data_IF_792711104079
#
_entry.id   IF_792711104079
#
_cell.length_a   1.000
_cell.length_b   1.000
_cell.length_c   1.000
_cell.angle_alpha   90.00
_cell.angle_beta   90.00
_cell.angle_gamma   90.00
#
_symmetry.space_group_name_H-M   'P 1'
#
loop_
_entity.id
_entity.type
_entity.pdbx_description
1 polymer ?
#
# COMPACT_ATOMS: atom_id res chain seq x y z
N UNK A 1 -21.77 7.00 -11.20
CA UNK A 1 -21.14 8.08 -10.80
C UNK A 1 -20.91 9.11 -11.77
N UNK A 2 -21.62 9.70 -12.24
CA UNK A 2 -21.50 10.95 -13.19
C UNK A 2 -20.28 11.39 -12.91
N UNK A 3 -19.59 11.36 -14.36
CA UNK A 3 -17.87 11.89 -14.68
C UNK A 3 -17.78 13.12 -14.88
N UNK A 4 -18.86 13.68 -14.88
CA UNK A 4 -18.80 15.55 -14.77
C UNK A 4 -18.52 16.23 -13.70
N UNK A 5 -18.82 15.57 -12.74
CA UNK A 5 -17.98 16.49 -10.85
C UNK A 5 -16.74 15.74 -10.79
N UNK A 6 -15.68 14.76 -11.48
CA UNK A 6 -14.66 14.87 -11.29
C UNK A 6 -13.43 15.83 -11.74
N UNK A 7 -12.86 16.31 -10.72
CA UNK A 7 -12.20 16.70 -10.88
C UNK A 7 -10.79 16.72 -11.38
N UNK A 8 -10.56 15.61 -11.05
CA UNK A 8 -9.30 14.41 -11.30
C UNK A 8 -9.11 13.50 -10.73
N UNK A 9 -8.63 12.70 -11.64
CA UNK A 9 -8.13 11.03 -11.09
C UNK A 9 -6.63 11.18 -10.99
N UNK A 10 -6.25 10.47 -9.70
CA UNK A 10 -4.89 9.79 -9.29
C UNK A 10 -4.67 8.75 -8.70
N UNK A 11 -3.96 7.58 -9.83
CA UNK A 11 -3.09 6.56 -9.07
C UNK A 11 -2.65 6.91 -7.84
N UNK A 12 -2.83 5.81 -6.44
CA UNK A 12 -1.67 5.43 -5.76
C UNK A 12 0.00 6.08 -5.77
N UNK A 13 -0.15 5.07 -7.11
CA UNK A 13 1.55 5.26 -7.69
C UNK A 13 1.96 7.04 -8.09
N UNK A 14 0.91 7.80 -8.46
CA UNK A 14 1.03 9.12 -8.65
C UNK A 14 1.13 9.95 -7.90
N UNK A 15 0.51 9.77 -6.16
CA UNK A 15 0.95 10.34 -5.01
C UNK A 15 2.12 10.51 -4.73
N UNK A 16 2.62 9.52 -4.27
CA UNK A 16 3.90 9.68 -4.67
C UNK A 16 4.51 10.48 -4.97
N UNK A 17 4.64 11.09 -5.68
CA UNK A 17 5.57 12.42 -6.18
C UNK A 17 5.28 13.34 -5.76
N UNK A 18 3.97 13.57 -5.10
CA UNK A 18 3.39 14.78 -4.40
C UNK A 18 4.04 14.83 -3.01
N UNK A 19 5.09 13.96 -2.51
CA UNK A 19 5.65 13.78 -1.18
C UNK A 19 6.77 14.61 -1.22
N UNK A 20 7.61 15.01 -2.16
CA UNK A 20 8.58 16.39 -1.90
C UNK A 20 8.26 17.54 -1.84
N UNK A 21 7.35 18.12 -1.72
CA UNK A 21 7.06 19.16 -1.35
C UNK A 21 5.91 19.86 -0.40
N UNK A 22 5.60 18.42 0.72
CA UNK A 22 5.03 18.21 1.81
C UNK A 22 5.45 19.02 2.72
N UNK A 23 4.97 20.20 3.30
CA UNK A 23 5.22 20.98 4.56
C UNK A 23 5.56 19.94 6.06
N UNK A 24 4.94 18.75 5.92
CA UNK A 24 4.93 18.10 7.16
C UNK A 24 5.34 16.34 6.71
N UNK A 25 7.13 16.97 6.32
CA UNK A 25 7.56 15.51 5.83
C UNK A 25 8.18 15.02 8.08
N UNK A 26 8.03 15.42 8.76
CA UNK A 26 7.95 15.65 10.78
C UNK A 26 7.33 14.50 10.65
N UNK A 27 5.83 14.55 10.07
CA UNK A 27 4.73 13.84 11.07
C UNK A 27 5.40 12.07 10.39
N UNK A 28 5.17 11.12 11.54
CA UNK A 28 5.21 9.84 11.31
C UNK A 28 5.17 9.09 9.93
N UNK A 29 3.81 9.18 9.86
CA UNK A 29 3.49 8.46 8.24
C UNK A 29 3.81 8.94 7.01
N UNK A 30 4.09 10.40 6.83
CA UNK A 30 4.68 11.24 5.68
C UNK A 30 6.33 10.79 6.07
N UNK A 31 6.86 10.93 7.16
CA UNK A 31 8.05 10.59 7.04
C UNK A 31 8.86 8.90 6.75
N UNK A 32 7.92 8.10 7.11
CA UNK A 32 7.82 6.89 6.89
C UNK A 32 7.86 6.74 5.37
N UNK A 33 6.62 7.00 4.98
CA UNK A 33 6.40 7.30 2.97
C UNK A 33 7.59 7.39 2.50
N UNK A 34 8.05 8.57 2.81
CA UNK A 34 9.56 8.73 2.44
C UNK A 34 10.76 7.97 2.21
N UNK A 35 10.78 7.03 3.37
CA UNK A 35 11.32 6.15 3.64
C UNK A 35 11.37 4.57 2.91
N UNK A 36 10.03 4.79 2.19
CA UNK A 36 9.60 3.40 1.27
C UNK A 36 10.06 3.87 0.38
N UNK A 37 9.96 5.25 -0.18
CA UNK A 37 9.86 5.37 -1.19
C UNK A 37 11.99 5.24 -1.92
N UNK A 38 12.27 5.42 -0.62
CA UNK A 38 13.88 4.98 -0.92
C UNK A 38 14.20 3.40 -0.76
N UNK A 39 13.59 2.37 0.18
CA UNK A 39 13.61 1.52 -0.04
C UNK A 39 13.21 0.52 -0.92
N UNK A 40 12.13 1.05 -1.46
CA UNK A 40 11.62 0.49 -2.73
C UNK A 40 11.79 0.92 -4.27
N UNK A 41 13.42 1.34 -4.36
CA UNK A 41 13.80 2.20 -5.48
C UNK A 41 13.90 1.11 -6.64
N UNK A 42 14.35 0.21 -6.39
CA UNK A 42 14.79 -1.02 -7.31
C UNK A 42 13.15 -2.09 -7.42
N UNK A 43 12.37 -1.88 -6.84
CA UNK A 43 11.38 -2.88 -6.55
C UNK A 43 10.09 -2.05 -7.56
N UNK A 44 10.23 -3.49 -9.01
CA UNK A 44 9.72 -2.85 -10.33
C UNK A 44 8.14 -3.82 -10.32
N UNK A 45 7.11 -2.64 -9.33
CA UNK A 45 6.11 -3.39 -9.21
C UNK A 45 5.55 -1.82 -9.08
N UNK A 46 4.15 -1.64 -9.66
CA UNK A 46 3.33 -0.39 -9.31
C UNK A 46 2.60 -0.10 -8.06
N UNK A 47 3.30 0.61 -7.15
CA UNK A 47 2.81 1.04 -5.53
C UNK A 47 2.61 2.31 -5.29
N UNK A 48 1.94 2.96 -4.23
CA UNK A 48 1.68 3.90 -3.56
C UNK A 48 0.45 4.26 -2.45
N UNK A 49 0.84 5.38 -1.77
CA UNK A 49 -0.16 5.67 -0.45
C UNK A 49 -1.52 5.26 -0.79
N UNK A 50 -2.32 4.93 0.11
CA UNK A 50 -3.88 5.05 0.45
C UNK A 50 -4.38 5.38 1.59
N UNK A 51 -5.49 5.04 1.72
CA UNK A 51 -5.96 5.52 3.44
C UNK A 51 -5.52 6.89 3.38
N UNK A 52 -5.60 7.52 4.92
CA UNK A 52 -5.24 8.82 4.99
C UNK A 52 -3.93 9.88 4.75
N UNK A 53 -3.09 8.78 4.17
CA UNK A 53 -2.02 9.60 3.61
C UNK A 53 -1.91 9.67 1.92
N UNK A 54 -2.73 9.15 1.32
CA UNK A 54 -3.45 9.06 -0.10
C UNK A 54 -4.30 10.02 0.04
N UNK A 55 -5.31 10.18 1.03
CA UNK A 55 -6.34 11.13 0.88
C UNK A 55 -5.75 12.14 1.01
N UNK A 56 -4.81 12.63 2.16
CA UNK A 56 -4.33 14.45 2.10
C UNK A 56 -3.55 14.40 1.08
N UNK A 57 -2.13 13.36 0.22
CA UNK A 57 -1.56 13.96 -0.70
C UNK A 57 -2.43 14.23 -2.41
N UNK A 58 -3.76 13.71 -2.23
CA UNK A 58 -4.77 13.94 -3.30
C UNK A 58 -5.60 15.13 -3.08
N UNK A 59 -6.15 15.22 -1.98
CA UNK A 59 -6.70 16.85 -2.04
C UNK A 59 -6.30 17.89 -1.44
N UNK A 60 -5.05 17.83 -0.48
CA UNK A 60 -4.40 18.87 0.36
C UNK A 60 -5.27 19.00 1.89
N UNK A 61 -5.92 18.54 1.48
CA UNK A 61 -6.43 18.62 3.34
C UNK A 61 -5.95 17.41 4.33
N UNK A 62 -6.00 18.34 5.72
CA UNK A 62 -4.97 17.93 6.72
C UNK A 62 -5.66 17.24 7.60
N UNK A 63 -4.91 15.98 7.08
CA UNK A 63 -6.01 14.67 8.31
C UNK A 63 -5.01 13.62 8.73
N UNK A 64 -3.67 13.78 8.55
CA UNK A 64 -2.80 12.72 9.35
C UNK A 64 -2.28 13.20 10.37
N UNK A 65 -2.25 12.28 11.81
CA UNK A 65 -1.86 13.07 12.55
C UNK A 65 -0.49 12.15 13.11
N UNK A 66 -0.17 12.45 14.39
CA UNK A 66 1.33 11.76 14.76
C UNK A 66 0.88 9.98 15.35
N UNK A 67 -0.14 9.80 15.07
CA UNK A 67 -0.80 8.50 15.26
C UNK A 67 -1.24 7.44 14.17
N UNK A 68 -1.25 8.02 13.02
CA UNK A 68 -1.68 7.52 11.67
C UNK A 68 -0.52 6.63 11.72
N UNK A 69 -1.08 5.30 11.10
CA UNK A 69 -0.68 4.19 9.81
C UNK A 69 -0.20 5.06 8.55
N UNK A 70 0.58 4.37 7.80
CA UNK A 70 0.74 4.14 6.19
C UNK A 70 0.36 3.07 5.73
N UNK A 71 -1.03 3.65 5.33
CA UNK A 71 -1.78 2.54 4.45
C UNK A 71 -1.04 2.52 3.03
N UNK A 72 -0.41 1.30 2.50
CA UNK A 72 0.37 1.49 0.76
C UNK A 72 -0.52 0.32 0.08
N UNK A 73 -0.91 0.31 -0.92
CA UNK A 73 -1.16 -0.44 -2.14
C UNK A 73 0.04 -1.17 -3.19
N UNK A 74 0.22 -2.22 -2.84
CA UNK A 74 1.27 -2.61 -3.90
C UNK A 74 0.24 -3.83 -5.35
N UNK A 75 0.63 -3.29 -6.49
CA UNK A 75 0.18 -4.19 -7.53
C UNK A 75 0.78 -5.43 -7.84
N UNK A 76 0.70 -6.29 -7.78
CA UNK A 76 1.33 -7.56 -8.67
C UNK A 76 0.75 -8.26 -9.05
N UNK A 77 0.30 -8.10 -10.35
CA UNK A 77 -0.34 -8.95 -11.52
C UNK A 77 0.82 -10.19 -11.72
N UNK A 78 1.59 -10.23 -11.53
CA UNK A 78 2.47 -11.48 -11.62
C UNK A 78 2.60 -12.03 -9.51
N UNK A 79 2.57 -13.51 -9.48
CA UNK A 79 2.92 -13.98 -8.28
C UNK A 79 4.47 -13.31 -7.68
N UNK A 80 4.33 -13.06 -6.93
CA UNK A 80 5.80 -12.39 -5.77
C UNK A 80 6.23 -13.68 -4.98
N UNK A 81 7.38 -14.01 -5.47
CA UNK A 81 8.27 -15.44 -4.62
C UNK A 81 8.11 -14.43 -3.26
N UNK A 82 8.05 -15.84 -2.37
CA UNK A 82 7.88 -15.39 -0.88
C UNK A 82 9.15 -14.87 -0.35
N UNK A 83 9.79 -15.13 -0.85
CA UNK A 83 11.62 -14.66 -0.08
C UNK A 83 11.08 -13.32 -0.17
N UNK A 84 10.87 -12.93 -1.25
CA UNK A 84 10.93 -10.88 -1.88
C UNK A 84 9.67 -10.62 -0.71
N UNK A 85 8.43 -11.39 -0.54
CA UNK A 85 7.61 -10.53 0.20
C UNK A 85 7.97 -10.88 1.47
N UNK A 86 8.91 -11.58 2.05
CA UNK A 86 9.33 -11.96 3.77
C UNK A 86 10.26 -10.58 3.53
N UNK A 87 10.94 -10.25 2.69
CA UNK A 87 12.19 -9.42 2.74
C UNK A 87 11.64 -8.08 2.11
N UNK A 88 10.47 -7.71 1.52
CA UNK A 88 9.51 -6.74 1.97
C UNK A 88 9.09 -6.25 3.19
N UNK A 89 8.40 -7.60 4.00
CA UNK A 89 7.59 -7.42 4.90
C UNK A 89 9.02 -6.60 6.15
N UNK A 90 9.82 -7.70 6.07
CA UNK A 90 11.19 -7.31 7.26
C UNK A 90 11.19 -5.62 6.89
N UNK A 91 11.43 -5.09 6.03
CA UNK A 91 12.04 -3.91 5.73
C UNK A 91 11.21 -2.67 5.61
N UNK A 92 9.86 -3.30 5.97
CA UNK A 92 8.79 -2.07 5.62
C UNK A 92 7.92 -2.14 7.40
N UNK A 93 8.27 -3.24 8.16
CA UNK A 93 7.73 -3.58 9.17
C UNK A 93 9.38 -3.13 10.34
N UNK A 94 9.89 -2.44 9.99
CA UNK A 94 10.79 -1.69 10.78
C UNK A 94 10.62 -0.25 10.73
N UNK A 95 9.98 0.18 10.03
CA UNK A 95 9.75 1.78 9.68
C UNK A 95 9.00 2.30 10.94
N UNK A 96 8.95 3.93 10.97
CA UNK A 96 8.42 4.80 12.02
C UNK A 96 7.26 4.52 11.94
N UNK A 97 6.38 4.57 11.34
CA UNK A 97 5.23 4.43 11.27
C UNK A 97 4.95 3.51 11.03
N UNK A 98 3.63 2.85 11.49
CA UNK A 98 3.20 1.04 11.24
C UNK A 98 2.65 1.27 9.88
N UNK A 99 3.17 0.05 8.88
CA UNK A 99 2.81 0.01 7.41
C UNK A 99 2.07 -1.33 7.17
N UNK A 100 0.97 -0.58 6.77
CA UNK A 100 -0.18 -1.63 6.52
C UNK A 100 0.17 -1.87 4.78
N UNK A 101 0.51 -3.29 4.20
CA UNK A 101 0.34 -3.19 3.14
C UNK A 101 -0.28 -4.12 2.33
N UNK A 102 -1.41 -3.59 1.56
CA UNK A 102 -1.95 -4.84 0.65
C UNK A 102 -1.53 -4.94 -0.60
N UNK A 103 -1.62 -5.89 -1.05
CA UNK A 103 -1.32 -6.71 -2.22
C UNK A 103 -2.35 -6.85 -3.16
N UNK A 104 -2.73 -6.15 -4.33
CA UNK A 104 -3.15 -5.96 -5.17
C UNK A 104 -3.03 -7.02 -6.33
N UNK A 105 -3.83 -7.95 -6.54
CA UNK A 105 -3.66 -8.27 -8.37
C UNK A 105 -4.87 -8.20 -9.17
N UNK A 106 -5.00 -7.92 -10.40
CA UNK A 106 -6.50 -8.40 -11.19
C UNK A 106 -7.61 -8.87 -10.62
N UNK A 107 -7.34 -9.40 -9.47
CA UNK A 107 -8.75 -10.24 -9.51
C UNK A 107 -8.99 -9.76 -7.43
N UNK A 108 -7.90 -9.91 -6.37
CA UNK A 108 -8.07 -9.42 -5.44
C UNK A 108 -7.21 -8.65 -4.43
N UNK A 109 -7.44 -7.94 -3.47
CA UNK A 109 -6.51 -7.72 -3.07
C UNK A 109 -6.40 -8.54 -1.33
N UNK A 110 -5.33 -8.53 -0.37
CA UNK A 110 -4.65 -9.34 0.46
C UNK A 110 -3.78 -8.87 1.32
N UNK A 111 -3.38 -9.04 2.23
CA UNK A 111 -2.35 -8.63 3.33
C UNK A 111 -0.65 -9.12 2.57
N UNK A 112 0.21 -7.90 2.85
CA UNK A 112 1.33 -8.57 2.83
C UNK A 112 2.07 -9.08 4.00
N UNK A 113 1.90 -8.49 5.10
CA UNK A 113 2.31 -9.93 6.81
C UNK A 113 1.59 -10.59 6.39
N UNK A 114 0.51 -10.89 6.17
CA UNK A 114 -0.48 -12.53 6.30
C UNK A 114 -0.01 -13.45 5.51
N UNK A 115 0.69 -12.99 3.61
CA UNK A 115 1.56 -13.29 2.86
C UNK A 115 2.39 -13.87 3.19
N UNK A 116 3.53 -13.18 3.53
CA UNK A 116 4.92 -12.92 4.23
C UNK A 116 5.37 -13.77 5.27
N UNK A 117 4.42 -14.00 6.53
CA UNK A 117 4.68 -14.73 7.58
C UNK A 117 4.23 -16.14 7.89
N UNK A 118 3.26 -16.51 6.55
CA UNK A 118 2.67 -17.78 6.16
C UNK A 118 1.82 -18.48 7.72
N UNK A 119 1.43 -17.49 7.97
CA UNK A 119 0.60 -18.11 9.86
C UNK A 119 -0.15 -18.66 9.64
N UNK A 120 -0.61 -18.76 8.29
CA UNK A 120 -1.94 -19.70 7.87
C UNK A 120 -1.37 -20.58 6.51
N UNK A 121 -2.45 -22.16 6.21
CA UNK A 121 -1.80 -22.26 4.76
C UNK A 121 -2.90 -21.53 3.77
N UNK A 122 -4.27 -21.30 4.37
CA UNK A 122 -4.95 -20.30 3.52
C UNK A 122 -4.60 -18.83 3.88
N UNK A 123 -4.97 -18.16 2.92
CA UNK A 123 -4.82 -16.33 3.41
C UNK A 123 -6.30 -15.92 2.75
N UNK A 124 -6.56 -15.03 3.55
CA UNK A 124 -7.46 -14.05 3.81
C UNK A 124 -7.69 -13.09 2.83
N UNK A 125 -8.16 -13.04 1.48
CA UNK A 125 -8.71 -12.26 0.48
C UNK A 125 -9.75 -11.24 0.02
N UNK A 126 -9.30 -9.96 -0.03
CA UNK A 126 -11.04 -9.26 -0.69
C UNK A 126 -11.10 -9.27 -1.62
N UNK A 127 -12.46 -9.70 -2.28
CA UNK A 127 -12.84 -9.08 -3.58
C UNK A 127 -13.96 -8.64 -3.62
N UNK A 128 -14.34 -8.02 -5.41
CA UNK A 128 -15.58 -7.25 -5.08
C UNK A 128 -16.74 -7.98 -4.49
N UNK A 129 -17.14 -9.05 -4.54
CA UNK A 129 -18.15 -10.15 -4.20
C UNK A 129 -17.51 -10.59 -2.93
N UNK A 130 -16.93 -10.44 -1.84
CA UNK A 130 -16.30 -10.20 -0.74
C UNK A 130 -14.97 -11.17 0.25
N UNK A 131 -15.39 -11.13 1.06
CA UNK A 131 -13.90 -12.04 1.60
C UNK A 131 -14.05 -13.51 1.59
N UNK A 132 -12.65 -14.07 1.44
CA UNK A 132 -12.56 -15.45 1.27
C UNK A 132 -11.52 -15.82 1.38
N UNK A 133 -11.05 -17.44 2.13
CA UNK A 133 -9.67 -17.71 2.39
C UNK A 133 -9.12 -18.82 1.34
N UNK A 134 -8.19 -18.45 0.43
CA UNK A 134 -7.43 -19.50 -0.63
C UNK A 134 -6.31 -19.73 -0.17
N UNK A 135 -6.29 -20.72 -1.01
CA UNK A 135 -4.26 -21.05 -0.78
C UNK A 135 -3.42 -20.39 -1.65
N UNK A 136 -3.89 -19.70 -2.89
CA UNK A 136 -3.26 -19.17 -3.74
C UNK A 136 -3.88 -17.91 -4.64
N UNK A 137 -3.87 -16.73 -3.88
CA UNK A 137 -4.19 -15.43 -4.52
C UNK A 137 -4.17 -14.79 -6.08
N UNK A 138 -3.33 -15.68 -6.42
CA UNK A 138 -2.90 -15.36 -7.55
C UNK A 138 -3.64 -16.77 -8.81
N UNK A 139 -4.42 -17.05 -8.07
CA UNK A 139 -4.93 -18.59 -8.90
C UNK A 139 -6.34 -18.80 -7.95
N UNK A 140 -7.31 -18.03 -8.47
CA UNK A 140 -8.97 -17.95 -7.67
C UNK A 140 -10.14 -17.78 -8.34
#
# INVERSE_FOLDING_TARGET
MDMADVALIKRPAQLRVSLAHDSRKSVPALKTLALVERELTDLDLSWGPVGSVGFELATGDRVISEASDLDLALFAPQRIDHAIARDLWGTLSSLPAKVDVRIETPYCGFSLEEYALRRSAKILIRTPDGQQLVEDPWDI
#
